data_IF_110879525018
#
_entry.id   IF_110879525018
#
_cell.length_a   1.000
_cell.length_b   1.000
_cell.length_c   1.000
_cell.angle_alpha   90.00
_cell.angle_beta   90.00
_cell.angle_gamma   90.00
#
_symmetry.space_group_name_H-M   'P 1'
#
loop_
_entity.id
_entity.type
_entity.pdbx_description
1 polymer ?
#
# COMPACT_ATOMS: atom_id res chain seq x y z
N UNK A 1 31.81 16.62 -10.30
CA UNK A 1 30.38 15.88 -10.37
C UNK A 1 29.25 16.61 -9.79
N UNK A 2 28.24 16.47 -10.23
CA UNK A 2 27.14 16.46 -9.44
C UNK A 2 26.68 16.05 -7.91
N UNK A 3 26.90 17.37 -6.73
CA UNK A 3 26.92 16.39 -5.65
C UNK A 3 24.84 16.18 -5.59
N UNK A 4 24.30 14.98 -4.79
CA UNK A 4 22.90 15.13 -4.42
C UNK A 4 23.52 14.72 -2.92
N UNK A 5 22.27 15.07 -2.45
CA UNK A 5 22.26 14.92 -0.51
C UNK A 5 20.78 13.99 -0.67
N UNK A 6 20.92 13.78 0.36
CA UNK A 6 19.74 12.17 0.66
C UNK A 6 19.24 12.74 1.46
N UNK A 7 18.00 13.06 2.58
CA UNK A 7 17.92 13.04 3.39
C UNK A 7 17.03 11.90 3.95
N UNK A 8 17.00 11.03 4.74
CA UNK A 8 16.48 9.74 5.28
C UNK A 8 17.57 8.37 5.03
N UNK A 9 17.39 7.41 5.65
CA UNK A 9 17.95 5.99 5.24
C UNK A 9 16.87 5.26 5.88
N UNK A 10 15.40 5.43 4.90
CA UNK A 10 14.36 4.96 5.01
C UNK A 10 14.50 3.68 3.60
N UNK A 11 13.77 2.78 3.01
CA UNK A 11 13.37 2.49 2.05
C UNK A 11 13.78 3.14 0.43
N UNK A 12 12.65 4.59 0.77
CA UNK A 12 12.68 5.81 -0.41
C UNK A 12 14.38 6.34 -0.43
N UNK A 13 14.71 6.82 0.89
CA UNK A 13 16.21 7.20 0.67
C UNK A 13 17.13 6.39 0.22
N UNK A 14 17.80 4.92 0.26
CA UNK A 14 18.47 3.99 0.15
C UNK A 14 17.99 3.98 -1.44
N UNK A 15 16.77 3.74 -2.14
CA UNK A 15 16.65 3.73 -3.15
C UNK A 15 17.06 4.92 -3.93
N UNK A 16 16.80 5.95 -3.89
CA UNK A 16 17.45 7.08 -4.14
C UNK A 16 18.80 7.21 -4.06
N UNK A 17 19.69 6.69 -3.44
CA UNK A 17 20.46 7.06 -3.60
C UNK A 17 21.38 5.63 -4.11
N UNK A 18 21.10 4.62 -4.65
CA UNK A 18 21.98 3.39 -5.14
C UNK A 18 21.06 4.54 -6.93
N UNK A 19 19.66 4.70 -6.66
CA UNK A 19 19.83 5.04 -8.27
C UNK A 19 20.48 6.68 -8.77
N UNK A 20 20.85 7.40 -7.81
CA UNK A 20 21.52 8.43 -8.77
C UNK A 20 23.50 8.19 -8.61
N UNK A 21 23.82 7.09 -7.56
CA UNK A 21 24.95 6.91 -7.47
C UNK A 21 25.12 6.04 -8.82
N UNK A 22 24.42 5.01 -9.30
CA UNK A 22 24.42 4.29 -10.54
C UNK A 22 24.65 5.52 -11.98
N UNK A 23 23.86 6.28 -11.90
CA UNK A 23 23.71 7.50 -12.77
C UNK A 23 24.97 8.12 -13.02
N UNK A 24 25.36 8.24 -11.74
CA UNK A 24 27.13 8.91 -11.87
C UNK A 24 27.09 10.14 -10.71
N UNK A 25 26.08 10.69 -10.05
CA UNK A 25 25.83 11.52 -8.98
C UNK A 25 26.96 10.75 -8.33
N UNK A 26 27.88 11.92 -7.09
CA UNK A 26 28.34 12.34 -6.28
C UNK A 26 27.17 12.20 -4.95
N UNK A 27 27.06 10.81 -4.24
CA UNK A 27 26.31 11.18 -3.25
C UNK A 27 26.31 10.48 -1.61
N UNK A 28 25.54 11.73 -1.42
CA UNK A 28 25.85 11.88 0.57
C UNK A 28 24.37 11.67 0.86
N UNK A 29 24.47 10.56 1.85
CA UNK A 29 23.05 10.22 2.61
C UNK A 29 23.14 11.05 4.30
N UNK A 30 22.08 11.55 4.22
CA UNK A 30 22.03 12.50 5.93
C UNK A 30 20.94 11.75 6.68
N UNK A 31 21.11 11.07 7.71
CA UNK A 31 20.47 10.33 8.51
C UNK A 31 20.48 10.94 10.21
N UNK A 32 19.70 11.35 10.48
CA UNK A 32 19.05 11.81 11.92
C UNK A 32 19.60 10.91 13.07
N UNK A 33 19.04 9.24 13.03
CA UNK A 33 18.92 8.51 13.84
C UNK A 33 20.34 7.67 13.67
N UNK A 34 21.15 7.53 14.78
CA UNK A 34 22.50 6.45 14.63
C UNK A 34 21.80 5.17 15.78
N UNK A 35 20.89 4.65 15.46
CA UNK A 35 20.64 3.14 16.02
C UNK A 35 21.24 2.05 15.44
N UNK A 36 21.32 0.57 15.58
CA UNK A 36 21.77 -0.49 14.75
C UNK A 36 21.22 -0.27 13.54
N UNK A 37 20.30 -0.56 13.18
CA UNK A 37 19.39 -0.77 12.13
C UNK A 37 19.97 0.12 11.12
N UNK A 38 19.94 1.48 11.49
CA UNK A 38 20.47 2.72 10.74
C UNK A 38 22.13 2.53 10.50
N UNK A 39 22.77 2.19 11.17
CA UNK A 39 24.16 2.12 11.13
C UNK A 39 24.39 0.94 10.76
N UNK A 40 23.64 -0.73 10.05
CA UNK A 40 23.98 -1.18 9.12
C UNK A 40 23.52 -1.34 8.10
N UNK A 41 22.33 -0.19 8.00
CA UNK A 41 22.15 0.34 6.50
C UNK A 41 23.20 1.34 5.81
N UNK A 42 24.08 2.33 6.69
CA UNK A 42 24.70 2.70 6.27
C UNK A 42 25.99 2.34 5.94
N UNK A 43 26.46 1.06 6.43
CA UNK A 43 27.33 0.63 5.97
C UNK A 43 27.57 -0.26 5.10
N UNK A 44 26.26 -0.80 4.40
CA UNK A 44 25.92 -1.13 3.34
C UNK A 44 26.01 -0.32 1.77
N UNK A 45 25.71 0.67 2.45
CA UNK A 45 25.70 2.25 1.39
C UNK A 45 27.03 2.72 1.10
N UNK A 46 28.01 2.43 2.32
CA UNK A 46 29.86 2.55 2.36
C UNK A 46 30.18 1.33 1.80
N UNK A 47 29.89 0.54 1.87
CA UNK A 47 30.42 -0.89 1.03
C UNK A 47 29.88 -0.58 -0.84
N UNK A 48 29.16 -0.12 -1.40
CA UNK A 48 28.95 0.46 -2.35
C UNK A 48 29.34 1.67 -3.17
N UNK A 49 30.17 2.47 -1.84
CA UNK A 49 30.84 3.51 -2.57
C UNK A 49 30.08 5.20 -2.07
N UNK A 50 28.64 4.80 -1.45
CA UNK A 50 27.64 6.18 -0.98
C UNK A 50 28.13 6.63 0.26
N UNK A 51 28.63 7.91 0.25
CA UNK A 51 28.70 8.16 1.68
C UNK A 51 27.57 8.68 2.19
N UNK A 52 27.79 8.27 3.81
CA UNK A 52 26.75 8.08 4.67
C UNK A 52 27.05 9.05 5.65
N UNK A 53 26.15 10.00 6.47
CA UNK A 53 26.13 10.50 7.84
C UNK A 53 25.35 10.01 8.79
N UNK A 54 25.55 9.88 9.88
CA UNK A 54 24.75 9.77 11.26
C UNK A 54 24.80 10.57 12.23
N UNK A 55 23.76 10.84 12.43
CA UNK A 55 23.48 11.93 13.71
C UNK A 55 23.17 13.44 12.89
N UNK A 56 22.69 13.59 12.00
CA UNK A 56 22.56 14.84 11.14
C UNK A 56 21.42 15.19 11.27
N UNK A 57 20.86 15.89 11.71
CA UNK A 57 19.52 16.42 12.20
C UNK A 57 18.93 17.20 10.98
N UNK A 58 17.45 17.53 10.73
CA UNK A 58 16.80 18.35 9.69
C UNK A 58 17.36 19.75 10.36
N UNK A 59 18.41 20.60 10.10
CA UNK A 59 18.52 21.59 10.21
C UNK A 59 19.15 22.50 9.28
N UNK A 60 19.35 23.79 9.00
CA UNK A 60 20.06 23.91 7.86
C UNK A 60 21.43 24.38 7.98
N UNK A 61 21.94 24.16 9.13
CA UNK A 61 23.65 23.95 9.75
C UNK A 61 24.10 22.51 9.00
N UNK A 62 23.29 21.55 8.68
CA UNK A 62 23.88 20.52 8.41
C UNK A 62 24.16 20.36 6.67
N UNK A 63 23.67 21.53 6.36
CA UNK A 63 23.62 21.58 5.09
C UNK A 63 24.50 22.48 4.21
N UNK A 64 24.95 23.75 5.36
CA UNK A 64 25.60 24.49 5.29
C UNK A 64 27.59 24.02 4.52
N UNK A 65 27.84 23.01 5.09
CA UNK A 65 29.31 22.25 4.34
C UNK A 65 28.83 22.04 2.36
N UNK A 66 27.91 21.77 2.26
CA UNK A 66 27.38 21.22 0.72
C UNK A 66 27.01 22.47 -0.53
N UNK A 67 26.22 23.57 0.72
CA UNK A 67 25.76 24.21 0.10
C UNK A 67 26.69 25.09 -1.43
N UNK A 68 27.40 24.96 -2.02
CA UNK A 68 28.01 25.15 -2.62
C UNK A 68 28.38 24.59 -3.97
N UNK A 69 28.40 23.25 -3.26
CA UNK A 69 28.58 21.86 -4.57
C UNK A 69 27.47 20.97 -4.40
N UNK A 70 25.96 21.50 -4.12
CA UNK A 70 24.95 20.68 -3.87
C UNK A 70 24.24 21.09 -4.98
N UNK A 71 23.72 19.94 -6.07
CA UNK A 71 22.67 20.42 -7.36
C UNK A 71 21.53 20.13 -6.67
N UNK A 72 20.91 19.06 -5.88
CA UNK A 72 19.94 19.06 -5.49
C UNK A 72 19.93 17.96 -4.18
N UNK A 73 19.16 18.55 -3.37
CA UNK A 73 18.06 17.67 -2.03
C UNK A 73 16.60 16.38 -2.47
N UNK A 74 17.05 15.39 -2.56
CA UNK A 74 16.45 14.48 -2.12
C UNK A 74 15.84 13.76 -0.88
N UNK A 75 14.57 13.89 -0.92
CA UNK A 75 14.12 13.65 0.66
C UNK A 75 12.89 12.36 0.69
N UNK A 76 13.10 12.02 1.93
CA UNK A 76 11.86 11.04 2.43
C UNK A 76 10.38 11.22 2.55
N UNK A 77 9.96 10.40 2.15
CA UNK A 77 8.07 10.81 2.09
C UNK A 77 7.70 11.50 3.57
N UNK A 78 8.13 10.55 4.22
CA UNK A 78 7.72 11.07 5.90
C UNK A 78 8.25 12.81 6.10
N UNK A 79 9.10 13.14 5.22
CA UNK A 79 10.09 14.52 6.06
C UNK A 79 8.65 15.42 5.61
N UNK A 80 8.47 16.62 6.23
CA UNK A 80 7.67 17.62 5.88
C UNK A 80 7.69 18.23 4.39
N UNK A 81 7.38 18.68 3.43
CA UNK A 81 7.18 19.06 2.52
C UNK A 81 7.64 20.81 3.07
N UNK A 82 6.82 21.32 3.99
CA UNK A 82 6.90 23.04 3.82
C UNK A 82 7.97 22.76 5.40
N UNK A 83 8.97 22.09 5.52
CA UNK A 83 9.95 22.15 6.85
C UNK A 83 10.41 22.90 6.91
N UNK A 84 10.61 23.66 7.65
CA UNK A 84 11.74 25.18 7.64
C UNK A 84 12.87 25.25 6.89
N UNK A 85 13.40 24.04 7.26
CA UNK A 85 14.94 23.70 6.83
C UNK A 85 14.96 23.55 5.12
N UNK A 86 14.29 22.94 4.66
CA UNK A 86 13.83 23.05 3.17
C UNK A 86 12.90 23.65 2.69
N UNK A 87 12.51 24.76 3.22
CA UNK A 87 12.24 26.29 2.82
C UNK A 87 13.38 27.38 2.79
N UNK A 88 14.42 26.82 3.89
CA UNK A 88 15.29 27.88 3.66
C UNK A 88 16.56 27.17 2.49
N UNK A 89 16.73 25.80 2.47
CA UNK A 89 17.51 25.70 0.87
C UNK A 89 16.45 25.71 -0.26
N UNK A 90 15.69 26.05 -0.34
CA UNK A 90 14.63 26.72 -1.29
C UNK A 90 15.48 28.10 -1.89
N UNK A 91 15.15 28.69 -0.66
CA UNK A 91 15.32 30.27 -1.08
C UNK A 91 16.63 30.78 -0.89
N UNK A 92 17.68 29.81 -0.75
CA UNK A 92 19.33 29.83 -1.17
C UNK A 92 19.63 28.80 -2.66
N UNK A 93 18.12 28.46 -3.13
CA UNK A 93 18.44 28.40 -4.99
C UNK A 93 18.97 26.60 -4.54
N UNK A 94 18.84 26.03 -3.70
CA UNK A 94 18.80 24.18 -3.65
C UNK A 94 17.59 23.77 -4.67
N UNK A 95 17.54 22.82 -5.35
CA UNK A 95 16.51 22.11 -5.95
C UNK A 95 16.38 21.02 -4.52
N UNK A 96 15.18 21.16 -4.34
CA UNK A 96 14.48 20.05 -2.76
C UNK A 96 13.80 19.24 -3.98
N UNK A 97 13.38 18.27 -3.71
CA UNK A 97 12.94 17.17 -4.18
C UNK A 97 11.92 15.95 -3.69
N UNK A 98 11.15 15.13 -3.96
CA UNK A 98 11.47 13.30 -3.60
C UNK A 98 11.68 13.13 -4.43
N UNK A 99 11.88 11.34 -3.81
CA UNK A 99 12.35 10.34 -4.23
C UNK A 99 11.53 9.75 -5.68
N UNK A 100 10.38 9.97 -5.55
CA UNK A 100 9.38 9.81 -6.62
C UNK A 100 9.95 10.55 -8.28
N UNK A 101 10.19 11.87 -7.75
CA UNK A 101 10.58 13.21 -8.94
C UNK A 101 12.25 12.48 -9.50
N UNK A 102 12.64 11.79 -8.44
CA UNK A 102 14.03 11.03 -9.40
C UNK A 102 13.78 9.67 -9.85
N UNK A 103 12.77 9.03 -9.50
CA UNK A 103 12.72 7.76 -9.82
C UNK A 103 11.80 7.97 -11.26
N UNK A 104 10.85 9.12 -11.52
CA UNK A 104 10.25 9.63 -12.98
C UNK A 104 11.53 9.71 -13.63
N UNK A 105 12.14 10.98 -13.10
CA UNK A 105 13.28 11.21 -14.19
C UNK A 105 14.19 10.17 -14.94
N UNK A 106 14.36 8.95 -14.43
CA UNK A 106 14.94 7.60 -14.66
C UNK A 106 14.44 6.81 -15.24
N UNK A 107 12.85 6.69 -15.56
CA UNK A 107 11.51 5.81 -15.57
C UNK A 107 10.60 6.80 -16.87
N UNK A 108 11.10 8.15 -17.30
CA UNK A 108 10.09 8.52 -18.07
C UNK A 108 10.06 8.33 -19.28
N UNK A 109 10.39 7.21 -20.13
CA UNK A 109 10.00 6.57 -20.79
C UNK A 109 9.38 5.38 -21.16
N UNK A 110 8.79 4.79 -20.01
CA UNK A 110 7.87 4.31 -19.56
C UNK A 110 6.92 4.60 -19.20
N UNK A 111 5.58 4.36 -19.87
CA UNK A 111 4.31 4.54 -19.15
C UNK A 111 3.85 4.61 -17.78
N UNK A 112 3.31 5.30 -17.21
CA UNK A 112 2.71 5.26 -15.64
C UNK A 112 1.72 5.16 -15.57
N UNK A 113 1.14 4.52 -14.71
CA UNK A 113 -0.04 4.36 -13.98
C UNK A 113 -0.20 4.66 -12.87
N UNK A 114 -0.55 6.09 -12.65
CA UNK A 114 -0.82 6.48 -11.10
C UNK A 114 -2.10 6.62 -10.50
N UNK A 115 -1.76 5.74 -9.08
CA UNK A 115 -2.84 5.73 -8.31
C UNK A 115 -2.70 5.92 -7.17
N UNK A 116 -3.81 6.78 -6.88
CA UNK A 116 -4.43 7.47 -5.61
C UNK A 116 -5.68 7.25 -5.02
N UNK A 117 -5.54 7.89 -4.26
CA UNK A 117 -6.97 7.93 -2.96
C UNK A 117 -6.91 7.87 -1.79
N UNK A 118 -7.44 7.96 -0.56
CA UNK A 118 -7.48 7.94 0.58
C UNK A 118 -7.56 6.02 0.87
N UNK A 119 -8.70 5.43 0.33
CA UNK A 119 -8.68 4.07 0.52
C UNK A 119 -8.57 3.32 -0.93
N UNK A 120 -8.63 1.74 -0.95
CA UNK A 120 -8.61 1.07 -2.42
C UNK A 120 -7.44 1.00 -2.84
N UNK A 121 -6.02 1.84 -2.74
CA UNK A 121 -5.21 2.36 -3.40
C UNK A 121 -4.34 1.20 -3.54
N UNK A 122 -3.78 0.35 -2.47
CA UNK A 122 -3.73 -1.07 -2.26
C UNK A 122 -3.59 -1.98 -3.42
N UNK A 123 -5.33 -2.57 -3.09
CA UNK A 123 -6.47 -3.40 -3.31
C UNK A 123 -6.01 -2.72 -5.71
N UNK A 124 -6.18 -1.70 -5.69
CA UNK A 124 -6.32 -1.26 -7.18
C UNK A 124 -4.76 -1.49 -7.79
N UNK A 125 -4.17 -1.38 -6.88
CA UNK A 125 -2.53 -1.48 -7.34
C UNK A 125 -2.36 -3.04 -7.98
N UNK A 126 -2.48 -3.57 -6.91
CA UNK A 126 -2.45 -5.26 -6.60
C UNK A 126 -3.36 -6.23 -8.30
N UNK A 127 -4.51 -5.77 -7.93
CA UNK A 127 -5.60 -5.96 -9.35
C UNK A 127 -4.97 -5.72 -10.69
N UNK A 128 -4.46 -4.47 -10.36
CA UNK A 128 -4.02 -3.79 -12.01
C UNK A 128 -3.08 -4.79 -12.67
N UNK A 129 -1.85 -4.71 -11.60
CA UNK A 129 -0.41 -5.17 -11.72
C UNK A 129 -0.71 -6.69 -12.36
N UNK A 130 -1.30 -7.53 -11.43
CA UNK A 130 -1.83 -8.51 -11.74
C UNK A 130 -2.98 -9.40 -12.94
N UNK A 131 -3.58 -8.50 -13.34
CA UNK A 131 -4.37 -8.12 -14.53
C UNK A 131 -3.44 -7.78 -16.13
N UNK A 132 -2.73 -6.48 -15.56
CA UNK A 132 -1.56 -6.68 -16.79
C UNK A 132 -0.85 -8.21 -17.31
N UNK A 133 -0.07 -8.37 -15.96
CA UNK A 133 0.73 -9.37 -15.69
C UNK A 133 0.19 -11.05 -16.81
N UNK A 134 -1.14 -10.69 -16.55
CA UNK A 134 -2.20 -12.02 -17.00
C UNK A 134 -2.31 -12.22 -18.05
N UNK A 135 -1.92 -11.07 -18.80
CA UNK A 135 -2.10 -10.37 -20.39
C UNK A 135 -0.90 -10.79 -21.28
N UNK A 136 -0.37 -10.85 -20.10
CA UNK A 136 1.01 -10.81 -20.90
C UNK A 136 2.18 -9.85 -20.67
N UNK A 137 1.59 -8.75 -20.30
CA UNK A 137 2.44 -7.59 -20.28
C UNK A 137 3.49 -7.04 -18.67
N UNK A 138 4.72 -7.00 -19.29
CA UNK A 138 5.63 -7.12 -18.03
C UNK A 138 5.30 -5.37 -17.35
N UNK A 139 4.63 -5.41 -16.69
CA UNK A 139 4.26 -4.61 -15.64
C UNK A 139 4.06 -4.18 -14.09
N UNK A 140 5.63 -4.11 -13.88
CA UNK A 140 5.83 -4.16 -12.37
C UNK A 140 4.91 -3.18 -11.72
N UNK A 141 4.86 -3.16 -9.66
CA UNK A 141 4.28 -2.17 -9.42
C UNK A 141 5.63 -2.16 -8.11
N UNK A 142 5.70 -0.12 -8.35
CA UNK A 142 6.42 0.34 -7.26
C UNK A 142 5.72 1.52 -6.61
N UNK A 143 6.24 2.01 -5.32
CA UNK A 143 5.81 3.57 -5.03
C UNK A 143 5.54 3.05 -3.51
N UNK A 144 4.21 3.85 -2.90
CA UNK A 144 3.78 2.91 -1.79
C UNK A 144 3.88 1.46 -0.84
N UNK A 145 4.16 1.02 -2.08
CA UNK A 145 3.60 -0.81 -1.86
C UNK A 145 4.61 -1.30 -2.78
N UNK A 146 5.44 -2.34 -2.86
CA UNK A 146 6.72 -2.97 -3.27
C UNK A 146 7.65 -2.31 -3.40
N UNK A 147 7.96 -2.51 -4.17
CA UNK A 147 9.40 -1.54 -3.90
C UNK A 147 9.39 -0.02 -4.36
N UNK A 148 10.63 0.35 -3.92
CA UNK A 148 10.87 2.32 -3.97
C UNK A 148 11.01 2.21 -5.21
N UNK A 149 10.21 3.56 -5.94
CA UNK A 149 10.08 4.02 -7.18
C UNK A 149 11.77 4.21 -7.94
N UNK A 150 12.33 4.62 -7.38
CA UNK A 150 13.78 4.69 -7.42
C UNK A 150 14.64 3.28 -7.40
N UNK A 151 14.51 2.29 -6.81
CA UNK A 151 14.61 0.69 -7.01
C UNK A 151 14.13 0.39 -8.22
N UNK A 152 12.98 0.50 -8.20
CA UNK A 152 12.17 -0.26 -9.76
C UNK A 152 13.37 0.82 -10.96
N UNK A 153 13.54 2.00 -10.62
CA UNK A 153 14.39 2.79 -11.72
C UNK A 153 16.11 2.35 -11.83
N UNK A 154 16.63 2.20 -10.63
CA UNK A 154 17.71 1.15 -10.66
C UNK A 154 17.53 -0.33 -11.48
N UNK A 155 16.73 -0.94 -11.13
CA UNK A 155 16.58 -2.01 -11.88
C UNK A 155 16.30 -2.15 -13.56
N UNK A 156 15.84 -0.92 -13.81
CA UNK A 156 15.21 -0.52 -15.20
C UNK A 156 16.90 0.09 -15.87
N UNK A 157 17.80 0.01 -15.21
CA UNK A 157 19.07 0.90 -16.01
C UNK A 157 19.90 -0.54 -16.52
N UNK A 158 19.90 -1.76 -15.97
CA UNK A 158 20.18 -3.29 -16.21
C UNK A 158 19.77 -3.41 -17.43
N UNK A 159 20.87 -3.33 -18.78
CA UNK A 159 20.59 -3.42 -19.99
C UNK A 159 19.77 -5.00 -20.51
N UNK A 160 20.32 -6.01 -19.66
CA UNK A 160 19.70 -7.82 -19.32
C UNK A 160 18.12 -7.64 -19.00
N UNK A 161 17.62 -6.38 -18.63
CA UNK A 161 16.35 -6.55 -18.13
C UNK A 161 15.43 -6.02 -19.35
N UNK A 162 14.15 -6.34 -19.72
CA UNK A 162 13.55 -5.87 -20.47
C UNK A 162 12.78 -4.41 -19.71
N UNK A 163 12.47 -3.40 -20.58
CA UNK A 163 11.51 -2.17 -20.42
C UNK A 163 10.33 -3.04 -19.70
N UNK A 164 9.68 -2.27 -18.67
CA UNK A 164 8.17 -2.36 -18.37
C UNK A 164 7.73 -1.84 -19.40
N UNK A 165 6.36 -2.92 -20.13
CA UNK A 165 5.46 -2.22 -21.42
C UNK A 165 4.30 -1.14 -20.29
N UNK A 166 4.32 -0.84 -18.37
CA UNK A 166 3.22 -0.46 -17.87
C UNK A 166 4.25 -0.22 -16.70
N UNK A 167 3.89 1.20 -16.11
CA UNK A 167 4.53 0.88 -14.10
C UNK A 167 3.04 1.06 -13.52
N UNK A 168 2.95 0.73 -12.69
CA UNK A 168 1.64 0.08 -11.95
C UNK A 168 2.11 1.23 -10.43
N UNK A 169 2.12 2.56 -9.93
CA UNK A 169 2.79 3.49 -9.56
C UNK A 169 1.51 3.50 -8.02
N UNK A 170 1.80 3.10 -6.89
CA UNK A 170 0.66 3.65 -5.97
C UNK A 170 1.56 4.58 -5.00
N UNK A 171 0.55 5.95 -5.34
CA UNK A 171 0.78 6.96 -4.72
C UNK A 171 0.42 7.67 -3.63
N UNK A 172 1.68 7.96 -2.77
CA UNK A 172 0.76 8.34 -1.18
C UNK A 172 0.53 10.18 -1.47
N UNK A 173 -0.36 10.98 -1.19
CA UNK A 173 -0.23 12.35 -0.86
C UNK A 173 0.86 12.96 -0.87
N UNK A 174 1.82 12.79 0.12
CA UNK A 174 3.41 12.61 0.90
C UNK A 174 4.28 13.14 -0.84
N UNK A 175 4.00 11.46 -1.79
CA UNK A 175 5.09 11.45 -2.61
C UNK A 175 4.30 12.48 -3.75
N UNK A 176 2.87 12.60 -3.58
CA UNK A 176 2.49 13.55 -5.10
C UNK A 176 3.02 15.31 -4.69
N UNK A 177 3.05 15.32 -3.26
CA UNK A 177 3.19 16.75 -2.91
C UNK A 177 4.86 17.06 -3.24
N UNK A 178 5.61 16.18 -3.10
CA UNK A 178 7.27 16.12 -3.53
C UNK A 178 7.45 15.92 -4.61
N UNK A 179 6.51 15.64 -6.02
CA UNK A 179 7.02 15.30 -7.04
C UNK A 179 6.18 15.66 -8.07
N UNK A 180 5.69 17.14 -8.24
CA UNK A 180 5.27 17.78 -9.30
C UNK A 180 5.35 17.47 -10.31
N UNK A 181 6.74 17.21 -11.13
CA UNK A 181 7.18 16.87 -12.19
C UNK A 181 6.23 15.92 -12.83
N UNK A 182 5.96 14.57 -12.14
CA UNK A 182 5.38 13.57 -12.64
C UNK A 182 3.88 13.68 -13.48
N UNK A 183 4.29 13.07 -14.42
CA UNK A 183 2.62 13.27 -15.17
C UNK A 183 2.56 11.77 -15.50
N UNK A 184 1.94 10.81 -15.63
CA UNK A 184 1.32 9.65 -15.49
C UNK A 184 0.67 9.50 -16.80
N UNK A 185 0.89 8.84 -17.69
CA UNK A 185 -0.26 8.40 -18.47
C UNK A 185 -1.81 8.45 -18.64
N UNK A 186 -1.99 7.00 -17.38
CA UNK A 186 -3.29 6.78 -16.63
C UNK A 186 -3.04 7.57 -15.24
N UNK A 187 -3.66 8.26 -15.03
CA UNK A 187 -4.27 8.67 -13.35
C UNK A 187 -5.24 8.14 -12.72
N UNK A 188 -5.54 7.81 -11.67
CA UNK A 188 -6.96 6.62 -11.25
C UNK A 188 -6.77 7.51 -9.52
N UNK A 189 -7.72 7.69 -9.40
CA UNK A 189 -8.15 8.05 -8.05
C UNK A 189 -9.66 7.42 -7.54
N UNK A 190 -9.29 6.40 -6.57
CA UNK A 190 -10.53 5.93 -5.67
C UNK A 190 -10.81 6.51 -4.51
N UNK A 191 -10.85 7.22 -3.94
CA UNK A 191 -11.85 7.72 -2.68
C UNK A 191 -10.58 9.29 -2.40
N UNK A 192 -11.98 9.36 -1.49
CA UNK A 192 -11.43 10.79 -1.15
C UNK A 192 -11.87 11.12 0.54
N UNK A 193 -11.48 10.87 1.68
CA UNK A 193 -12.15 10.82 2.68
C UNK A 193 -11.48 10.89 3.48
N UNK A 194 -11.18 12.10 4.97
CA UNK A 194 -10.70 12.82 5.79
C UNK A 194 -9.69 11.80 6.04
N UNK A 195 -8.47 12.68 6.23
CA UNK A 195 -7.05 11.04 6.38
C UNK A 195 -5.61 12.45 6.43
N UNK A 196 -4.73 12.09 7.46
CA UNK A 196 -3.43 12.82 7.58
C UNK A 196 -3.78 14.64 7.64
N UNK A 197 -4.84 14.85 8.20
CA UNK A 197 -4.86 16.06 8.46
C UNK A 197 -4.05 16.96 9.15
N UNK A 198 -3.73 15.85 10.17
CA UNK A 198 -2.94 16.90 11.00
C UNK A 198 -1.43 17.13 10.30
N UNK A 199 -1.22 16.51 9.40
CA UNK A 199 -0.03 16.79 7.93
C UNK A 199 -0.67 17.66 7.44
N UNK A 200 -1.43 17.74 6.53
CA UNK A 200 -2.10 18.66 5.13
C UNK A 200 -2.89 19.87 6.13
N UNK A 201 -2.77 20.00 7.22
CA UNK A 201 -3.55 20.95 7.77
C UNK A 201 -5.08 20.98 7.02
N UNK A 202 -5.71 20.77 6.48
CA UNK A 202 -6.99 20.60 5.73
C UNK A 202 -7.54 19.40 4.41
N UNK A 203 -8.54 19.44 4.72
CA UNK A 203 -9.15 18.52 3.53
C UNK A 203 -8.90 19.26 2.21
N UNK A 204 -8.60 20.17 2.17
CA UNK A 204 -8.87 21.26 0.42
C UNK A 204 -7.33 20.76 0.39
N UNK A 205 -6.48 21.19 1.29
CA UNK A 205 -4.92 21.02 0.87
C UNK A 205 -4.57 19.23 0.81
N UNK A 206 -5.36 18.42 1.39
CA UNK A 206 -4.98 17.37 1.00
C UNK A 206 -5.73 16.75 -0.29
N UNK A 207 -6.77 17.64 -0.73
CA UNK A 207 -7.65 17.11 -2.43
C UNK A 207 -6.78 17.84 -2.83
N UNK A 208 -6.25 19.06 -3.02
CA UNK A 208 -5.28 19.39 -4.06
C UNK A 208 -4.07 18.77 -4.33
N UNK A 209 -3.11 18.15 -3.51
CA UNK A 209 -2.29 17.50 -3.76
C UNK A 209 -2.68 16.24 -4.33
N UNK A 210 -3.72 15.34 -4.59
CA UNK A 210 -4.13 14.12 -5.29
C UNK A 210 -4.87 14.70 -6.10
N UNK A 211 -5.31 15.85 -6.53
CA UNK A 211 -6.06 16.90 -7.81
C UNK A 211 -4.71 16.96 -8.78
N UNK A 212 -3.95 17.62 -8.15
CA UNK A 212 -2.01 17.48 -9.02
C UNK A 212 -1.96 16.78 -9.82
N UNK A 213 -2.22 15.45 -9.49
CA UNK A 213 -1.76 14.18 -9.87
C UNK A 213 -2.40 13.74 -11.54
N UNK A 214 -4.17 13.81 -11.00
CA UNK A 214 -4.72 13.56 -12.14
C UNK A 214 -5.13 14.56 -12.94
N UNK A 215 -5.03 15.74 -12.78
CA UNK A 215 -4.50 16.86 -13.78
C UNK A 215 -3.59 16.85 -14.33
N UNK A 216 -2.40 16.34 -13.90
CA UNK A 216 -1.40 16.51 -15.04
C UNK A 216 -0.51 15.07 -15.54
N UNK A 217 -2.04 13.78 -15.50
CA UNK A 217 -2.26 12.63 -16.53
C UNK A 217 -2.58 12.70 -17.19
N UNK A 218 -2.32 12.18 -18.96
CA UNK A 218 -3.22 12.24 -20.11
C UNK A 218 -4.37 11.72 -19.69
N UNK A 219 -5.23 10.90 -18.95
CA UNK A 219 -6.26 10.14 -18.68
C UNK A 219 -6.26 10.15 -17.75
N UNK A 220 -7.59 10.77 -16.88
CA UNK A 220 -8.06 10.46 -15.66
C UNK A 220 -9.23 9.35 -15.62
N UNK A 221 -9.05 8.93 -14.50
CA UNK A 221 -9.70 7.62 -14.25
C UNK A 221 -10.56 7.60 -13.04
N UNK A 222 -11.75 8.54 -12.18
CA UNK A 222 -12.44 8.70 -11.40
C UNK A 222 -13.21 7.92 -10.80
N UNK A 223 -13.81 7.57 -9.57
CA UNK A 223 -14.90 6.82 -8.76
C UNK A 223 -16.39 7.94 -8.64
N UNK A 224 -17.02 7.91 -9.55
CA UNK A 224 -18.58 8.38 -9.31
C UNK A 224 -19.11 7.86 -8.28
N UNK A 225 -18.83 7.17 -7.47
CA UNK A 225 -19.59 6.54 -6.01
C UNK A 225 -19.03 7.32 -4.85
N UNK A 226 -17.62 7.75 -5.10
CA UNK A 226 -17.18 8.74 -3.90
C UNK A 226 -17.75 10.16 -3.88
N UNK A 227 -18.35 10.07 -3.08
CA UNK A 227 -19.41 11.43 -2.38
C UNK A 227 -18.59 13.09 -2.84
N UNK A 228 -17.46 12.76 -2.31
CA UNK A 228 -16.32 14.17 -2.22
C UNK A 228 -16.07 14.21 -4.16
N UNK A 229 -16.00 13.12 -4.96
CA UNK A 229 -15.47 13.55 -6.04
C UNK A 229 -16.74 13.86 -6.88
N UNK A 230 -17.42 13.25 -6.80
CA UNK A 230 -18.83 13.13 -7.18
C UNK A 230 -19.43 14.76 -7.41
N UNK A 231 -19.06 15.30 -6.25
CA UNK A 231 -19.27 17.03 -5.07
C UNK A 231 -19.11 17.80 -6.71
N UNK A 232 -17.84 17.18 -7.10
CA UNK A 232 -16.87 18.17 -7.65
C UNK A 232 -16.89 17.89 -9.24
N UNK A 233 -17.38 17.36 -9.94
CA UNK A 233 -17.29 16.85 -11.21
C UNK A 233 -17.00 17.71 -12.58
N UNK A 234 -17.76 18.56 -12.68
CA UNK A 234 -17.80 20.02 -12.84
C UNK A 234 -15.82 20.45 -13.22
N UNK A 235 -15.32 20.06 -11.97
CA UNK A 235 -14.21 20.38 -12.55
C UNK A 235 -13.14 19.30 -13.74
N UNK A 236 -13.63 18.15 -13.90
CA UNK A 236 -13.55 17.03 -14.61
C UNK A 236 -14.13 16.71 -15.66
N UNK A 237 -13.93 17.91 -16.76
CA UNK A 237 -14.91 17.37 -18.11
C UNK A 237 -14.47 16.46 -18.90
N UNK A 238 -13.35 15.91 -18.78
CA UNK A 238 -12.74 14.68 -19.58
C UNK A 238 -12.16 13.94 -19.29
N UNK A 239 -12.70 13.47 -17.49
CA UNK A 239 -12.15 12.28 -16.84
C UNK A 239 -13.50 10.97 -17.28
N UNK A 240 -12.96 10.16 -17.43
CA UNK A 240 -13.40 8.65 -17.46
C UNK A 240 -14.03 8.28 -16.26
N UNK A 241 -15.20 8.09 -15.81
CA UNK A 241 -15.93 8.25 -14.79
C UNK A 241 -16.49 6.44 -14.63
N UNK A 242 -16.61 5.85 -13.45
CA UNK A 242 -16.93 4.77 -13.69
C UNK A 242 -17.96 4.25 -11.97
N UNK A 243 -18.90 3.87 -12.27
CA UNK A 243 -20.06 3.28 -10.94
C UNK A 243 -20.34 2.33 -10.74
N UNK A 244 -20.08 1.45 -9.69
CA UNK A 244 -20.86 0.25 -8.95
C UNK A 244 -22.32 0.57 -9.30
N UNK A 245 -23.02 1.36 -9.27
CA UNK A 245 -24.08 1.73 -8.21
C UNK A 245 -25.39 1.39 -10.18
N UNK A 246 -26.10 0.79 -9.67
CA UNK A 246 -27.25 0.04 -11.10
C UNK A 246 -28.23 1.11 -11.26
N UNK A 247 -27.89 2.53 -10.58
CA UNK A 247 -29.39 3.18 -11.00
C UNK A 247 -28.58 4.51 -11.21
N UNK A 248 -29.29 5.05 -12.28
CA UNK A 248 -29.21 6.44 -12.99
C UNK A 248 -28.16 7.40 -13.33
N UNK A 249 -27.06 7.25 -14.26
CA UNK A 249 -25.76 7.55 -14.86
C UNK A 249 -26.08 8.83 -15.06
N UNK A 250 -27.03 9.70 -15.04
CA UNK A 250 -27.01 11.09 -14.98
C UNK A 250 -26.59 11.78 -13.60
N UNK A 251 -25.92 12.21 -13.50
CA UNK A 251 -25.08 13.72 -14.28
C UNK A 251 -24.03 12.87 -15.16
N UNK A 252 -23.64 11.89 -14.93
CA UNK A 252 -22.44 11.44 -15.21
C UNK A 252 -22.45 10.95 -16.68
N UNK A 253 -21.47 11.07 -17.04
CA UNK A 253 -21.23 10.76 -18.63
C UNK A 253 -20.14 9.45 -18.38
N UNK A 254 -21.04 7.72 -17.87
CA UNK A 254 -20.00 7.19 -17.56
C UNK A 254 -19.00 5.97 -18.48
N UNK A 255 -18.21 6.10 -18.31
CA UNK A 255 -17.22 5.10 -19.22
C UNK A 255 -17.60 3.71 -18.68
N UNK A 256 -17.80 3.05 -17.38
CA UNK A 256 -18.01 1.93 -16.91
C UNK A 256 -18.97 1.99 -16.20
N UNK A 257 -19.83 0.89 -15.82
CA UNK A 257 -20.87 0.98 -14.88
C UNK A 257 -20.94 -0.50 -14.83
N UNK A 258 -21.88 -0.49 -13.60
CA UNK A 258 -22.65 -2.39 -13.21
C UNK A 258 -23.69 -2.57 -13.50
N UNK A 259 -24.82 -3.05 -14.35
CA UNK A 259 -26.04 -3.32 -14.50
C UNK A 259 -26.75 -3.99 -14.05
N UNK A 260 -28.53 -3.83 -14.14
CA UNK A 260 -29.29 -4.88 -12.81
C UNK A 260 -28.98 -5.74 -13.40
N UNK A 261 -28.49 -6.58 -14.45
CA UNK A 261 -28.42 -8.11 -14.47
C UNK A 261 -27.11 -8.44 -14.25
N UNK A 262 -26.02 -7.64 -13.53
CA UNK A 262 -25.20 -7.96 -12.48
C UNK A 262 -24.03 -7.83 -14.03
N UNK A 263 -23.74 -6.92 -14.84
CA UNK A 263 -22.78 -7.54 -16.12
C UNK A 263 -21.90 -5.70 -16.04
N UNK A 264 -21.09 -5.62 -16.00
CA UNK A 264 -19.72 -4.75 -16.39
C UNK A 264 -20.54 -4.35 -17.64
N UNK A 265 -20.40 -3.00 -18.17
CA UNK A 265 -20.83 -2.46 -19.42
C UNK A 265 -19.99 -1.16 -19.53
N UNK A 266 -20.31 -0.83 -20.75
CA UNK A 266 -19.65 0.49 -21.59
C UNK A 266 -21.02 0.76 -22.42
N UNK A 267 -20.65 1.82 -23.07
CA UNK A 267 -21.52 2.53 -24.39
C UNK A 267 -21.44 1.46 -25.13
N UNK A 268 -20.90 0.69 -25.06
CA UNK A 268 -21.23 -0.19 -26.59
C UNK A 268 -21.70 -1.60 -26.39
N UNK A 269 -21.67 -1.68 -24.84
CA UNK A 269 -22.95 -2.82 -24.28
C UNK A 269 -21.96 -3.41 -23.11
N UNK A 270 -22.50 -4.78 -22.72
CA UNK A 270 -21.84 -5.81 -21.75
C UNK A 270 -20.48 -6.23 -22.26
N UNK A 271 -19.53 -5.81 -20.99
CA UNK A 271 -18.16 -6.68 -21.16
C UNK A 271 -18.18 -7.98 -21.04
N UNK A 272 -18.46 -8.34 -19.35
CA UNK A 272 -18.31 -9.22 -18.51
C UNK A 272 -19.29 -9.66 -17.61
N UNK A 273 -19.30 -10.46 -16.65
CA UNK A 273 -20.08 -10.64 -15.21
C UNK A 273 -19.14 -9.72 -14.01
N UNK A 274 -20.08 -8.86 -13.43
CA UNK A 274 -18.90 -7.95 -12.12
C UNK A 274 -19.08 -9.08 -11.04
N UNK A 275 -19.24 -10.21 -11.11
CA UNK A 275 -18.75 -11.27 -10.30
C UNK A 275 -17.19 -11.93 -10.79
N UNK A 276 -16.68 -11.33 -12.03
CA UNK A 276 -15.47 -11.99 -12.58
C UNK A 276 -14.55 -11.72 -11.25
N UNK A 277 -14.31 -10.84 -10.59
CA UNK A 277 -13.32 -10.37 -9.63
C UNK A 277 -14.45 -11.47 -7.95
N UNK A 278 -13.21 -12.04 -7.24
CA UNK A 278 -14.23 -13.04 -6.37
C UNK A 278 -14.15 -11.93 -4.82
N UNK A 279 -13.04 -11.12 -4.90
CA UNK A 279 -13.81 -10.65 -3.66
C UNK A 279 -14.64 -9.57 -3.39
N UNK A 280 -15.65 -9.79 -2.09
CA UNK A 280 -16.67 -9.53 -2.19
C UNK A 280 -16.69 -7.95 -1.55
N UNK A 281 -17.87 -7.08 -1.51
CA UNK A 281 -18.39 -5.64 -1.15
C UNK A 281 -18.00 -5.14 -2.47
N UNK A 282 -19.04 -3.81 -1.77
CA UNK A 282 -19.01 -3.21 -2.96
C UNK A 282 -17.83 -1.76 -3.65
N UNK A 283 -17.07 -1.72 -2.40
CA UNK A 283 -15.70 -0.99 -2.91
C UNK A 283 -14.85 -2.10 -3.90
N UNK A 284 -15.18 -3.01 -3.63
CA UNK A 284 -13.86 -4.35 -4.53
C UNK A 284 -15.07 -3.85 -5.85
N UNK A 285 -15.71 -3.93 -5.82
CA UNK A 285 -16.70 -3.56 -7.30
C UNK A 285 -16.24 -2.48 -8.10
N UNK A 286 -16.18 -0.97 -7.00
CA UNK A 286 -15.88 0.06 -7.33
C UNK A 286 -13.65 0.15 -7.72
N UNK A 287 -13.89 -0.44 -6.90
CA UNK A 287 -11.71 -1.08 -6.91
C UNK A 287 -11.63 -1.67 -8.61
N UNK A 288 -12.72 -2.60 -8.88
CA UNK A 288 -12.52 -3.31 -10.19
C UNK A 288 -13.03 -3.10 -11.35
N UNK A 289 -13.80 -2.04 -11.30
CA UNK A 289 -14.05 -1.24 -12.37
C UNK A 289 -13.44 -0.21 -12.94
N UNK A 290 -12.13 0.81 -11.55
CA UNK A 290 -11.30 1.42 -12.06
C UNK A 290 -10.30 0.62 -12.45
N UNK A 291 -9.75 -0.41 -12.18
CA UNK A 291 -8.53 -1.38 -12.81
C UNK A 291 -9.24 -1.79 -14.05
N UNK A 292 -10.85 -2.00 -14.63
CA UNK A 292 -11.12 -1.89 -15.71
C UNK A 292 -10.48 -0.89 -16.70
N UNK A 293 -11.18 0.00 -16.16
CA UNK A 293 -11.02 1.29 -16.90
C UNK A 293 -10.14 1.75 -17.22
N UNK A 294 -8.55 1.69 -16.33
CA UNK A 294 -7.22 1.80 -17.00
C UNK A 294 -6.41 0.47 -17.68
N UNK A 295 -7.08 -0.97 -17.59
CA UNK A 295 -7.18 -1.92 -18.60
C UNK A 295 -7.54 -1.78 -19.83
N UNK A 296 -8.77 -1.03 -20.60
CA UNK A 296 -8.52 -1.01 -21.56
C UNK A 296 -8.58 0.28 -22.10
N UNK A 297 -7.81 0.95 -21.71
CA UNK A 297 -6.87 2.34 -21.51
C UNK A 297 -5.40 1.84 -22.11
N UNK A 298 -5.05 0.99 -21.07
CA UNK A 298 -4.19 0.40 -21.56
C UNK A 298 -3.87 -1.02 -22.81
N UNK A 299 -4.58 -1.06 -23.32
CA UNK A 299 -5.29 -1.64 -24.65
C UNK A 299 -5.31 -2.89 -24.73
N UNK A 300 -6.13 -3.57 -23.75
CA UNK A 300 -6.67 -5.01 -23.05
C UNK A 300 -7.78 -5.54 -23.40
N UNK A 301 -8.29 -6.47 -23.95
CA UNK A 301 -9.47 -6.69 -24.73
C UNK A 301 -10.03 -6.94 -22.97
N UNK A 302 -11.71 -6.52 -23.40
CA UNK A 302 -12.35 -7.28 -22.08
C UNK A 302 -11.99 -8.67 -21.74
N UNK A 303 -12.21 -9.56 -22.55
CA UNK A 303 -11.90 -10.91 -22.06
C UNK A 303 -10.18 -11.50 -21.29
N UNK A 304 -9.57 -10.31 -21.84
CA UNK A 304 -8.19 -10.49 -21.07
C UNK A 304 -8.43 -10.20 -19.56
N UNK A 305 -9.05 -9.35 -19.54
CA UNK A 305 -9.07 -8.33 -18.36
C UNK A 305 -10.19 -9.13 -17.76
N UNK A 306 -11.38 -10.05 -17.63
CA UNK A 306 -12.09 -11.07 -16.94
C UNK A 306 -11.17 -11.89 -16.49
N UNK A 307 -10.18 -12.31 -17.35
CA UNK A 307 -9.62 -13.75 -17.08
C UNK A 307 -8.43 -13.53 -15.89
N UNK A 308 -7.80 -12.31 -16.38
CA UNK A 308 -6.85 -11.58 -14.56
C UNK A 308 -7.91 -10.89 -13.29
N UNK A 309 -8.28 -10.83 -13.67
CA UNK A 309 -10.05 -10.72 -13.10
C UNK A 309 -10.44 -12.07 -11.67
N UNK A 310 -10.31 -12.87 -12.54
CA UNK A 310 -11.02 -14.26 -12.40
C UNK A 310 -10.23 -15.06 -11.44
N UNK A 311 -8.76 -14.93 -12.04
CA UNK A 311 -7.44 -15.41 -11.58
C UNK A 311 -6.56 -14.64 -10.12
N UNK A 312 -7.56 -13.72 -9.98
CA UNK A 312 -6.75 -12.90 -8.68
C UNK A 312 -6.77 -13.57 -7.43
N UNK A 313 -6.07 -13.62 -6.82
CA UNK A 313 -5.65 -14.20 -5.64
C UNK A 313 -6.14 -13.55 -4.03
N UNK A 314 -5.96 -12.01 -4.42
CA UNK A 314 -6.77 -11.47 -3.59
C UNK A 314 -4.88 -10.37 -3.36
N UNK A 315 -4.79 -9.56 -2.25
CA UNK A 315 -4.06 -8.55 -1.94
C UNK A 315 -3.10 -9.63 -0.69
N UNK A 316 -1.93 -9.60 -1.02
CA UNK A 316 -1.04 -10.11 -0.02
C UNK A 316 -1.50 -9.81 1.58
N UNK A 317 -1.32 -10.20 2.55
CA UNK A 317 -1.14 -10.03 3.85
C UNK A 317 -2.68 -9.26 4.35
N UNK A 318 -3.83 -9.31 3.54
CA UNK A 318 -5.09 -8.68 3.62
C UNK A 318 -6.19 -9.47 3.44
N UNK A 319 -6.62 -9.87 4.13
CA UNK A 319 -7.80 -11.39 4.51
C UNK A 319 -7.24 -12.30 2.85
N UNK A 320 -6.18 -12.44 3.13
CA UNK A 320 -5.46 -13.08 2.03
C UNK A 320 -5.86 -15.00 1.89
N UNK A 321 -6.48 -15.10 1.50
CA UNK A 321 -6.96 -16.91 1.16
C UNK A 321 -5.66 -17.55 0.92
N UNK A 322 -5.46 -18.95 2.24
CA UNK A 322 -4.02 -19.63 2.00
C UNK A 322 -4.68 -20.60 2.16
N UNK A 323 -6.04 -20.99 1.80
CA UNK A 323 -6.54 -22.44 1.33
C UNK A 323 -7.36 -22.74 2.59
N UNK A 324 -7.10 -24.00 2.70
CA UNK A 324 -7.77 -24.99 3.86
C UNK A 324 -6.98 -26.06 4.51
N UNK A 325 -6.81 -25.93 5.81
CA UNK A 325 -6.36 -26.53 6.78
C UNK A 325 -7.23 -27.31 8.15
N UNK A 326 -7.02 -28.24 8.01
CA UNK A 326 -8.32 -29.58 8.88
C UNK A 326 -9.72 -28.89 8.40
N UNK A 327 -9.83 -28.64 7.74
CA UNK A 327 -11.18 -28.50 7.58
C UNK A 327 -11.62 -26.61 7.65
N UNK A 328 -10.69 -25.91 8.37
CA UNK A 328 -10.79 -24.62 8.64
C UNK A 328 -10.24 -23.86 7.58
N UNK A 329 -11.03 -22.88 6.53
CA UNK A 329 -10.16 -22.34 5.90
C UNK A 329 -9.30 -21.22 6.61
N UNK A 330 -8.06 -20.77 5.74
CA UNK A 330 -6.90 -19.75 6.84
C UNK A 330 -6.84 -19.12 5.93
N UNK A 331 -6.76 -17.47 6.49
CA UNK A 331 -6.76 -15.93 6.40
C UNK A 331 -5.42 -15.36 6.59
N UNK A 332 -4.81 -14.99 6.23
CA UNK A 332 -3.57 -13.68 6.44
C UNK A 332 -3.84 -12.40 6.53
N UNK A 333 -4.29 -12.29 7.76
CA UNK A 333 -4.78 -10.42 7.52
C UNK A 333 -3.50 -10.17 8.09
N UNK A 334 -2.05 -10.17 8.24
CA UNK A 334 -1.09 -9.56 9.12
C UNK A 334 -0.76 -7.82 8.82
N UNK A 335 -1.84 -7.22 7.93
CA UNK A 335 -2.03 -6.08 7.77
C UNK A 335 -2.37 -5.14 8.56
N UNK A 336 -3.58 -6.25 9.27
CA UNK A 336 -4.38 -5.62 10.09
C UNK A 336 -3.23 -5.12 11.48
N UNK A 337 -2.71 -4.02 11.71
CA UNK A 337 -2.04 -3.38 12.84
C UNK A 337 -2.68 -2.50 13.98
N UNK A 338 -4.03 -2.67 13.71
CA UNK A 338 -4.53 -1.69 15.17
C UNK A 338 -6.46 -2.26 14.81
N UNK A 339 -7.09 -1.90 15.83
CA UNK A 339 -8.12 -2.67 16.43
C UNK A 339 -9.50 -2.89 14.82
N UNK A 340 -9.53 -1.38 14.59
CA UNK A 340 -10.36 -1.02 13.52
C UNK A 340 -10.30 -2.36 12.37
N UNK A 341 -9.12 -2.11 12.27
CA UNK A 341 -8.90 -2.82 10.72
C UNK A 341 -9.03 -4.63 11.21
N UNK A 342 -8.59 -4.80 12.22
CA UNK A 342 -8.49 -6.39 12.88
C UNK A 342 -10.57 -6.56 12.97
N UNK A 343 -11.20 -5.74 13.29
CA UNK A 343 -12.55 -5.67 13.61
C UNK A 343 -13.19 -5.80 12.37
N UNK A 344 -13.00 -5.26 10.86
CA UNK A 344 -12.82 -5.31 9.66
C UNK A 344 -12.53 -6.58 9.18
N UNK A 345 -11.75 -7.70 10.12
CA UNK A 345 -11.49 -9.11 9.17
C UNK A 345 -12.11 -10.15 9.73
N UNK A 346 -12.54 -9.72 11.43
CA UNK A 346 -13.39 -10.59 12.28
C UNK A 346 -14.79 -10.88 11.30
N UNK A 347 -15.42 -9.57 10.81
CA UNK A 347 -16.18 -9.50 10.22
C UNK A 347 -16.74 -10.32 8.80
N UNK A 348 -15.40 -10.25 8.09
CA UNK A 348 -15.54 -10.96 6.71
C UNK A 348 -15.05 -12.40 6.74
N UNK A 349 -15.05 -12.91 7.45
CA UNK A 349 -14.30 -14.08 6.98
C UNK A 349 -15.41 -14.90 7.90
N UNK A 350 -15.72 -16.36 7.53
CA UNK A 350 -16.82 -17.08 8.10
C UNK A 350 -16.15 -17.66 9.46
N UNK A 351 -17.26 -17.56 10.32
CA UNK A 351 -17.23 -17.97 11.58
C UNK A 351 -18.05 -19.18 11.98
N UNK A 352 -17.33 -20.20 13.04
CA UNK A 352 -16.50 -19.58 14.52
C UNK A 352 -15.06 -19.65 13.62
N UNK A 353 -14.38 -18.34 14.67
CA UNK A 353 -12.79 -18.32 13.81
C UNK A 353 -11.93 -18.60 15.21
N UNK A 354 -11.03 -19.18 15.02
CA UNK A 354 -10.08 -19.61 15.66
C UNK A 354 -8.87 -17.94 15.27
N UNK A 355 -8.80 -17.16 16.18
CA UNK A 355 -7.86 -15.91 15.93
C UNK A 355 -6.72 -16.11 16.40
N UNK A 356 -5.52 -15.59 15.37
CA UNK A 356 -4.21 -15.09 15.82
C UNK A 356 -4.20 -13.83 15.95
N UNK A 357 -3.67 -13.20 17.38
CA UNK A 357 -3.52 -11.85 17.61
C UNK A 357 -2.67 -11.49 18.33
N UNK A 358 -1.88 -10.24 17.75
CA UNK A 358 -0.67 -9.98 19.11
C UNK A 358 0.38 -8.98 18.08
N UNK A 359 1.51 -8.92 19.27
CA UNK A 359 2.82 -8.12 18.72
C UNK A 359 2.97 -7.01 19.47
N UNK A 360 3.23 -5.49 18.71
CA UNK A 360 3.39 -4.50 19.61
C UNK A 360 1.66 -3.75 19.49
N UNK A 361 1.41 -3.39 20.65
CA UNK A 361 -0.22 -3.11 20.65
C UNK A 361 0.02 -1.14 20.42
N UNK A 362 -1.03 -0.90 20.11
CA UNK A 362 -1.25 0.62 20.03
C UNK A 362 -2.02 1.73 20.56
N UNK A 363 -2.08 2.69 21.12
CA UNK A 363 -3.16 3.12 21.81
C UNK A 363 -4.35 3.12 20.62
N UNK A 364 -6.02 2.93 21.27
CA UNK A 364 -6.55 2.94 20.54
C UNK A 364 -8.20 2.27 21.17
N UNK A 365 -9.05 2.91 20.71
CA UNK A 365 -10.66 2.41 21.13
C UNK A 365 -10.35 1.07 20.78
N UNK A 366 -10.19 -0.38 21.33
CA UNK A 366 -10.77 -1.38 20.68
C UNK A 366 -12.45 -1.99 21.24
N UNK A 367 -12.98 -1.40 21.84
CA UNK A 367 -14.34 -1.74 22.16
C UNK A 367 -15.01 -2.38 21.24
N UNK A 368 -15.13 -1.80 19.99
CA UNK A 368 -15.36 -2.48 18.74
C UNK A 368 -15.19 -3.93 18.19
N UNK A 369 -13.58 -3.97 18.36
CA UNK A 369 -12.79 -5.26 18.32
C UNK A 369 -13.06 -6.11 19.02
N UNK A 370 -13.38 -5.87 20.60
CA UNK A 370 -13.74 -6.68 21.56
C UNK A 370 -15.13 -7.56 22.08
N UNK A 371 -16.07 -6.94 21.33
CA UNK A 371 -17.62 -7.19 20.87
C UNK A 371 -17.56 -8.04 19.60
N UNK A 372 -17.01 -7.79 18.90
CA UNK A 372 -16.64 -8.85 17.77
C UNK A 372 -15.82 -10.44 18.15
N UNK A 373 -15.17 -9.87 18.93
CA UNK A 373 -14.55 -11.48 19.29
C UNK A 373 -15.74 -12.47 20.09
N UNK A 374 -16.59 -11.91 20.99
CA UNK A 374 -17.85 -12.14 21.73
C UNK A 374 -18.65 -12.92 20.45
N UNK A 375 -18.94 -12.44 19.59
CA UNK A 375 -19.88 -13.10 18.72
C UNK A 375 -19.51 -13.61 17.70
N UNK A 376 -17.65 -14.16 17.40
CA UNK A 376 -17.56 -14.65 16.43
C UNK A 376 -16.53 -15.63 16.32
N UNK A 377 -15.84 -15.27 17.46
CA UNK A 377 -14.11 -16.21 17.67
C UNK A 377 -14.57 -17.21 18.73
N UNK A 378 -14.38 -18.44 18.61
CA UNK A 378 -14.20 -19.27 19.05
C UNK A 378 -12.79 -20.11 20.31
N UNK A 379 -11.95 -19.23 19.60
CA UNK A 379 -10.78 -19.11 20.01
C UNK A 379 -9.30 -18.45 20.27
N UNK A 380 -8.90 -17.91 20.94
CA UNK A 380 -7.93 -16.78 20.88
C UNK A 380 -6.62 -17.33 21.19
N UNK A 381 -5.64 -17.02 20.44
CA UNK A 381 -4.40 -17.16 20.68
C UNK A 381 -3.32 -16.60 20.29
N UNK A 382 -3.06 -15.80 21.28
CA UNK A 382 -1.94 -14.54 21.63
C UNK A 382 -0.57 -14.72 21.44
N UNK A 383 0.22 -13.61 20.63
CA UNK A 383 1.77 -13.68 20.55
C UNK A 383 2.39 -12.61 21.05
N UNK A 384 3.65 -12.37 20.64
CA UNK A 384 4.32 -10.64 20.76
C UNK A 384 4.71 -10.57 22.13
N UNK A 385 5.35 -9.06 21.99
CA UNK A 385 5.46 -8.72 23.40
C UNK A 385 4.27 -8.30 24.10
N UNK A 386 3.25 -7.64 23.63
CA UNK A 386 2.27 -7.16 24.30
C UNK A 386 0.77 -7.81 24.58
N UNK A 387 1.19 -9.25 24.12
CA UNK A 387 0.63 -10.68 24.34
C UNK A 387 -0.47 -10.40 25.85
N UNK A 388 0.31 -9.84 27.08
CA UNK A 388 0.27 -9.77 28.19
C UNK A 388 -1.41 -8.70 28.23
N UNK A 389 -0.91 -7.55 28.03
CA UNK A 389 -1.85 -6.32 28.03
C UNK A 389 -3.40 -6.86 26.58
N UNK A 390 -2.86 -7.74 25.71
CA UNK A 390 -4.22 -8.16 24.94
C UNK A 390 -5.08 -8.63 25.91
N UNK A 391 -4.45 -9.75 26.82
CA UNK A 391 -5.23 -10.84 27.63
C UNK A 391 -5.70 -9.96 28.55
N UNK A 392 -5.44 -9.24 29.20
CA UNK A 392 -5.95 -8.20 30.24
C UNK A 392 -7.88 -7.44 29.68
N UNK A 393 -7.00 -7.17 28.55
CA UNK A 393 -8.20 -6.25 27.74
C UNK A 393 -9.29 -7.41 27.40
N UNK A 394 -8.43 -8.38 26.59
CA UNK A 394 -9.82 -9.43 26.42
C UNK A 394 -10.60 -10.39 27.71
N UNK A 395 -10.03 -10.89 28.74
CA UNK A 395 -10.10 -10.60 30.44
C UNK A 395 -11.47 -9.95 30.52
N UNK A 396 -10.80 -8.68 30.69
CA UNK A 396 -11.94 -7.45 31.27
C UNK A 396 -12.86 -7.14 30.33
N UNK A 397 -13.27 -7.61 29.32
CA UNK A 397 -14.57 -7.84 28.13
C UNK A 397 -15.28 -8.65 28.48
N UNK A 398 -15.18 -9.59 29.57
CA UNK A 398 -15.54 -10.71 29.55
C UNK A 398 -15.80 -12.15 29.19
N UNK A 399 -14.89 -11.75 28.10
CA UNK A 399 -15.11 -12.94 26.93
C UNK A 399 -14.25 -14.37 27.84
N UNK A 400 -15.51 -15.43 27.59
CA UNK A 400 -15.96 -16.36 27.82
C UNK A 400 -14.79 -17.98 26.91
N UNK A 401 -14.61 -17.40 25.89
CA UNK A 401 -13.91 -18.75 24.98
C UNK A 401 -12.34 -18.97 25.43
N UNK A 402 -11.67 -20.15 25.04
CA UNK A 402 -10.38 -20.47 25.10
C UNK A 402 -9.49 -18.82 24.73
N UNK A 403 -8.75 -19.11 25.85
CA UNK A 403 -7.60 -17.65 25.60
C UNK A 403 -6.18 -18.44 25.63
N UNK A 404 -4.71 -18.72 24.99
CA UNK A 404 -3.93 -19.00 24.80
C UNK A 404 -2.84 -18.00 24.61
N UNK A 405 -1.74 -18.59 25.42
CA UNK A 405 -0.56 -17.02 25.08
C UNK A 405 0.86 -17.89 25.48
N UNK A 406 1.48 -17.30 24.09
CA UNK A 406 2.73 -17.39 23.50
C UNK A 406 3.73 -16.69 23.15
N UNK A 407 5.18 -17.28 23.73
CA UNK A 407 6.19 -16.07 23.46
C UNK A 407 6.31 -15.93 21.80
N UNK A 408 6.07 -16.88 21.28
CA UNK A 408 6.32 -16.26 19.40
C UNK A 408 5.32 -16.85 18.88
N UNK A 409 5.00 -16.46 17.44
CA UNK A 409 4.17 -16.52 16.87
C UNK A 409 4.19 -18.27 15.86
N UNK A 410 5.60 -18.76 16.34
CA UNK A 410 5.68 -20.11 15.75
C UNK A 410 4.67 -20.90 16.77
N UNK A 411 5.06 -20.83 17.80
CA UNK A 411 4.19 -21.54 19.08
C UNK A 411 2.98 -21.37 19.29
N UNK A 412 2.19 -20.25 18.44
CA UNK A 412 0.96 -19.65 18.55
C UNK A 412 0.10 -20.42 17.20
N UNK A 413 0.82 -20.56 16.50
CA UNK A 413 0.17 -20.91 14.99
C UNK A 413 -0.04 -22.39 15.29
N UNK A 414 0.69 -23.32 16.00
CA UNK A 414 0.53 -24.79 16.34
C UNK A 414 -0.92 -24.67 17.32
N UNK A 415 -0.53 -24.01 18.25
CA UNK A 415 -1.50 -23.68 19.22
C UNK A 415 -3.13 -23.57 18.93
N UNK A 416 -2.73 -22.20 18.05
CA UNK A 416 -4.45 -21.87 17.28
C UNK A 416 -4.85 -22.91 16.38
N UNK A 417 -4.09 -23.83 15.92
CA UNK A 417 -4.77 -24.96 14.65
C UNK A 417 -5.11 -26.17 15.88
N UNK A 418 -4.84 -25.83 16.79
CA UNK A 418 -5.38 -27.17 17.51
C UNK A 418 -6.44 -26.47 18.87
N UNK A 419 -6.77 -25.77 18.99
CA UNK A 419 -7.88 -25.02 19.28
C UNK A 419 -8.60 -24.68 18.33
N UNK A 420 -9.07 -24.33 17.48
CA UNK A 420 -9.82 -24.17 16.16
C UNK A 420 -10.37 -25.65 16.29
N UNK A 421 -9.54 -26.69 15.78
CA UNK A 421 -10.29 -27.68 15.59
C UNK A 421 -10.98 -28.32 17.24
N UNK A 422 -10.63 -28.29 18.48
CA UNK A 422 -11.51 -28.04 19.62
C UNK A 422 -13.21 -27.20 19.49
N UNK A 423 -12.27 -26.78 18.41
CA UNK A 423 -13.79 -24.99 18.73
C UNK A 423 -14.68 -25.54 17.59
N UNK A 424 -13.88 -26.46 16.92
CA UNK A 424 -15.01 -26.32 15.28
C UNK A 424 -15.24 -25.13 14.49
N UNK A 425 -13.81 -25.00 14.34
CA UNK A 425 -13.49 -23.26 13.70
C UNK A 425 -13.84 -23.69 12.61
N UNK A 426 -14.48 -22.15 11.39
CA UNK A 426 -14.35 -22.63 10.32
C UNK A 426 -13.71 -21.53 9.49
N UNK A 427 -12.89 -20.67 10.25
CA UNK A 427 -11.69 -20.39 10.03
C UNK A 427 -10.66 -19.98 11.24
N UNK A 428 -8.99 -20.36 10.51
CA UNK A 428 -8.08 -20.22 11.23
C UNK A 428 -7.70 -17.99 10.43
N UNK A 429 -7.79 -17.69 11.39
CA UNK A 429 -7.48 -15.89 11.22
C UNK A 429 -6.30 -15.55 11.67
N UNK A 430 -5.04 -15.48 10.83
CA UNK A 430 -4.11 -14.24 11.39
C UNK A 430 -4.43 -12.64 11.35
N UNK A 431 -5.06 -12.16 12.48
CA UNK A 431 -5.41 -10.50 12.44
C UNK A 431 -5.05 -10.06 13.82
N UNK A 432 -3.77 -9.67 13.59
CA UNK A 432 -3.06 -9.53 14.85
C UNK A 432 -3.74 -8.35 15.94
N UNK A 433 -4.20 -6.90 15.64
CA UNK A 433 -4.52 -6.19 15.75
C UNK A 433 -3.56 -5.21 16.22
N UNK A 434 -2.24 -5.52 16.54
CA UNK A 434 -1.02 -4.86 17.01
C UNK A 434 0.41 -4.75 15.76
N UNK A 435 1.02 -3.60 15.67
CA UNK A 435 2.33 -3.77 14.38
C UNK A 435 2.85 -5.34 15.12
N UNK A 436 3.89 -5.15 14.37
CA UNK A 436 4.96 -6.12 13.92
C UNK A 436 6.47 -6.07 14.66
N UNK A 437 6.57 -4.93 14.81
CA UNK A 437 7.61 -4.44 14.93
C UNK A 437 8.85 -5.21 16.42
N UNK A 438 8.23 -5.88 16.87
CA UNK A 438 8.20 -6.81 18.38
C UNK A 438 9.28 -8.30 17.84
N UNK A 439 8.86 -8.80 16.56
CA UNK A 439 9.56 -10.28 16.09
C UNK A 439 9.39 -10.10 14.71
N UNK A 440 9.38 -8.85 14.05
CA UNK A 440 9.62 -8.76 12.48
C UNK A 440 9.52 -6.94 12.11
N UNK A 441 10.99 -7.06 11.08
CA UNK A 441 10.96 -5.70 10.62
C UNK A 441 9.80 -4.94 10.01
N UNK A 442 8.64 -5.75 9.76
CA UNK A 442 7.20 -4.73 9.20
C UNK A 442 6.25 -6.08 8.76
N UNK A 443 4.90 -5.88 8.81
CA UNK A 443 3.58 -6.82 8.63
C UNK A 443 4.24 -7.73 7.69
N UNK A 444 4.52 -7.31 6.37
CA UNK A 444 5.08 -8.67 4.94
C UNK A 444 6.14 -9.96 5.88
N UNK A 445 7.06 -9.41 6.42
CA UNK A 445 7.94 -10.20 7.07
C UNK A 445 6.99 -11.51 8.21
N UNK A 446 5.86 -10.35 8.81
CA UNK A 446 5.08 -11.44 10.06
C UNK A 446 3.99 -12.36 8.50
N UNK A 447 3.61 -12.22 7.69
CA UNK A 447 2.49 -12.30 7.26
C UNK A 447 3.16 -13.57 6.32
N UNK A 448 4.41 -13.46 5.67
CA UNK A 448 5.40 -14.38 4.77
C UNK A 448 5.24 -15.49 5.65
N UNK A 449 6.13 -15.00 6.98
CA UNK A 449 6.20 -16.09 7.88
C UNK A 449 5.42 -17.46 8.26
N UNK A 450 3.81 -16.62 8.72
CA UNK A 450 2.40 -17.12 9.07
C UNK A 450 2.23 -18.16 7.37
N UNK A 451 2.62 -17.46 6.11
CA UNK A 451 1.92 -18.34 5.13
C UNK A 451 2.70 -19.36 4.72
N UNK A 452 4.37 -19.33 4.72
CA UNK A 452 5.40 -20.41 4.71
C UNK A 452 4.85 -21.33 6.03
N UNK A 453 4.98 -21.12 7.26
CA UNK A 453 4.17 -22.06 8.54
C UNK A 453 2.97 -22.62 7.87
N UNK A 454 1.75 -22.23 7.53
CA UNK A 454 0.86 -22.89 6.89
C UNK A 454 0.98 -23.78 5.61
N UNK A 455 2.28 -23.09 4.74
CA UNK A 455 2.32 -24.20 3.87
C UNK A 455 3.05 -25.73 3.98
N UNK A 456 4.21 -25.35 5.03
CA UNK A 456 4.83 -26.62 5.78
C UNK A 456 3.68 -27.59 5.88
N UNK A 457 2.74 -27.01 6.77
CA UNK A 457 1.53 -27.87 7.92
C UNK A 457 0.90 -28.41 6.96
N UNK A 458 0.62 -27.91 5.65
CA UNK A 458 -0.43 -28.57 4.62
C UNK A 458 0.01 -29.24 3.84
N UNK A 459 1.83 -29.54 4.17
CA UNK A 459 2.44 -30.80 3.31
C UNK A 459 2.32 -31.82 3.84
N UNK A 460 1.99 -31.90 5.01
CA UNK A 460 1.87 -33.03 6.16
C UNK A 460 0.68 -33.69 6.59
#
# INVERSE_FOLDING_TARGET
>A
MACSLIVGLGRSGVGAARLLHAQGHQVVVLERDEGPEQQSKAQQLRDQGIQTELGCPLEFSSFQRWLDDVEQVVISPGIPWDHPTLMELRDHGVTVRGEMAVAWQALSDCPWIGITGTNGKTTVTHLLHHVLSQAGLHAPMAGNVGHSAAELGLQCMDPARSKPDWIVMEMSSYQIESAKEIRPTIGIWTTLTPDHLERHGSMDAYRDIKKGLLQRSDHAVLNADDADLKSRQAHWPDAQWVSSAQTNHEPFNLELWVNPEGFVCNKKGALFPANALAMPGEHNRQNMLLVTAAALQAGLEPQAIERGLRSFPGVPHRLENLGSLHGMHVFNDSKATNYDAAAVALQAVPGPIALLAGGLSKQGDASGWLQLLHDRVCSITLFGSDRNILLGLIRDSGYTGDVTSHPSMTDAVTAAIAQGKKGNASSLLLSPACASFDQYKDFEARGNHFRDMIQQLSRK
#
